data_IF_989654481289
#
_entry.id   IF_989654481289
#
_cell.length_a   1.000
_cell.length_b   1.000
_cell.length_c   1.000
_cell.angle_alpha   90.00
_cell.angle_beta   90.00
_cell.angle_gamma   90.00
#
_symmetry.space_group_name_H-M   'P 1'
#
loop_
_entity.id
_entity.type
_entity.pdbx_description
1 polymer ?
#
# COMPACT_ATOMS: atom_id res chain seq x y z
N UNK A 1 -0.13 -7.32 0.11
CA UNK A 1 0.30 -7.24 1.41
C UNK A 1 -1.11 -8.46 1.78
N UNK A 2 -1.09 -9.53 3.17
CA UNK A 2 -2.07 -10.40 3.36
C UNK A 2 -2.65 -9.82 4.14
N UNK A 3 -4.25 -10.04 4.06
CA UNK A 3 -5.26 -9.51 4.59
C UNK A 3 -4.90 -10.06 6.19
N UNK A 4 -5.39 -9.16 7.20
CA UNK A 4 -5.87 -8.96 8.49
C UNK A 4 -3.94 -8.88 8.96
N UNK A 5 -2.97 -9.12 8.68
CA UNK A 5 -1.47 -8.49 9.23
C UNK A 5 -1.26 -7.07 10.03
N UNK A 6 -0.71 -7.01 10.99
CA UNK A 6 -0.37 -5.75 11.86
C UNK A 6 0.32 -4.72 10.22
N UNK A 7 0.15 -3.43 10.31
CA UNK A 7 0.24 -2.30 8.90
C UNK A 7 1.98 -3.00 8.87
N UNK A 8 2.04 -2.81 7.64
CA UNK A 8 4.02 -3.40 7.80
C UNK A 8 4.53 -2.02 8.40
N UNK A 9 5.95 -2.00 8.57
CA UNK A 9 6.85 -0.99 8.67
C UNK A 9 7.62 -0.75 7.45
N UNK A 10 8.26 0.21 7.33
CA UNK A 10 9.09 0.66 5.71
C UNK A 10 9.81 -0.35 5.44
N UNK A 11 10.86 -0.92 6.13
CA UNK A 11 11.48 -2.20 6.06
C UNK A 11 10.71 -3.53 5.23
N UNK A 12 9.45 -3.54 6.13
CA UNK A 12 8.61 -4.77 5.66
C UNK A 12 8.40 -4.50 4.03
N UNK A 13 7.80 -3.11 4.10
CA UNK A 13 7.64 -2.49 2.60
C UNK A 13 8.41 -2.70 1.43
N UNK A 14 9.28 -1.94 1.84
CA UNK A 14 10.29 -2.06 0.58
C UNK A 14 10.65 -3.63 0.20
N UNK A 15 11.04 -4.46 1.69
CA UNK A 15 11.40 -5.70 0.74
C UNK A 15 10.04 -6.62 0.62
N UNK A 16 9.25 -6.21 0.67
CA UNK A 16 8.11 -6.52 -0.53
C UNK A 16 8.17 -6.33 -1.73
N UNK A 17 8.39 -4.74 -1.79
CA UNK A 17 8.44 -3.95 -3.38
C UNK A 17 9.51 -5.42 -4.03
N UNK A 18 10.56 -5.02 -3.10
CA UNK A 18 11.39 -5.79 -3.66
C UNK A 18 11.16 -7.12 -4.57
N UNK A 19 10.74 -7.79 -3.25
CA UNK A 19 10.62 -9.43 -3.61
C UNK A 19 9.44 -10.02 -4.63
N UNK A 20 8.55 -8.65 -4.47
CA UNK A 20 7.40 -8.92 -5.57
C UNK A 20 6.80 -8.31 -6.86
N UNK A 21 7.11 -6.39 -6.72
CA UNK A 21 7.35 -5.77 -7.19
C UNK A 21 5.72 -4.83 -6.46
N UNK A 22 5.83 -3.93 -7.39
CA UNK A 22 4.60 -3.16 -6.55
C UNK A 22 3.55 -3.45 -7.60
N UNK A 23 3.00 -4.13 -7.06
CA UNK A 23 1.52 -4.73 -7.51
C UNK A 23 0.07 -3.88 -7.39
N UNK A 24 -0.16 -3.15 -8.26
CA UNK A 24 -1.84 -2.40 -8.27
C UNK A 24 -2.83 -3.73 -9.54
N UNK A 25 -1.82 -5.01 -9.85
CA UNK A 25 -2.93 -5.29 -10.49
C UNK A 25 -4.00 -6.34 -9.69
N UNK A 26 -5.14 -5.98 -10.28
CA UNK A 26 -6.17 -6.91 -9.09
C UNK A 26 -7.06 -5.79 -8.84
N UNK A 27 -8.49 -6.46 -8.60
CA UNK A 27 -9.64 -5.50 -8.88
C UNK A 27 -9.56 -5.08 -6.73
N UNK A 28 -9.70 -3.65 -6.73
CA UNK A 28 -9.69 -2.93 -5.49
C UNK A 28 -10.45 -3.16 -4.53
N UNK A 29 -10.57 -4.61 -3.68
CA UNK A 29 -11.31 -4.47 -2.97
C UNK A 29 -11.18 -3.67 -1.69
N UNK A 30 -12.26 -4.01 -0.55
CA UNK A 30 -12.11 -3.32 0.65
C UNK A 30 -10.89 -3.92 1.18
N UNK A 31 -10.23 -3.22 2.39
CA UNK A 31 -9.10 -3.80 3.02
C UNK A 31 -8.01 -3.97 1.94
N UNK A 32 -7.85 -4.09 0.50
CA UNK A 32 -6.41 -3.79 -0.63
C UNK A 32 -5.42 -2.93 0.32
N UNK A 33 -3.99 -3.98 0.24
CA UNK A 33 -2.67 -3.22 1.09
C UNK A 33 -1.98 -3.48 0.02
N UNK A 34 -1.03 -2.48 -0.23
CA UNK A 34 -0.25 -2.63 -0.99
C UNK A 34 1.17 -1.30 -0.56
N UNK A 35 2.36 -1.93 -1.08
CA UNK A 35 3.42 -1.04 -1.29
C UNK A 35 3.43 -0.34 -2.37
N UNK A 36 4.43 0.63 -2.21
CA UNK A 36 5.41 1.32 -3.27
C UNK A 36 6.30 1.79 -2.93
N UNK A 37 7.73 1.52 -3.72
CA UNK A 37 8.74 2.68 -3.79
C UNK A 37 8.80 3.21 -4.74
N UNK A 38 8.70 4.80 -4.75
CA UNK A 38 9.22 5.93 -5.45
C UNK A 38 10.42 6.06 -5.82
N UNK A 39 10.86 6.59 -7.30
CA UNK A 39 12.12 6.40 -8.01
C UNK A 39 12.98 7.22 -6.97
N UNK A 40 12.75 8.03 -6.23
CA UNK A 40 13.43 8.56 -5.40
C UNK A 40 13.87 7.97 -3.93
N UNK A 41 13.46 6.61 -3.99
CA UNK A 41 13.61 5.91 -2.85
C UNK A 41 12.68 5.76 -1.53
N UNK A 42 11.58 6.62 -1.61
CA UNK A 42 10.31 6.86 -0.03
C UNK A 42 9.93 5.64 -0.80
N UNK A 43 9.48 5.27 0.81
CA UNK A 43 8.48 3.63 0.79
C UNK A 43 7.23 4.27 1.28
N UNK A 44 6.00 4.09 0.84
CA UNK A 44 4.78 3.89 0.83
C UNK A 44 3.70 3.06 1.09
N UNK A 45 2.75 2.89 1.93
CA UNK A 45 1.67 2.23 2.46
C UNK A 45 0.71 2.97 2.40
N UNK A 46 -0.08 1.74 1.46
CA UNK A 46 -1.54 1.92 1.08
C UNK A 46 -2.67 0.89 1.55
N UNK A 47 -3.74 1.59 2.12
CA UNK A 47 -4.64 0.77 2.96
C UNK A 47 -6.19 1.21 2.42
N UNK A 48 -7.19 0.76 1.48
CA UNK A 48 -8.40 1.04 1.59
C UNK A 48 -9.27 0.77 2.69
N UNK A 49 -9.87 1.78 2.73
CA UNK A 49 -11.14 1.96 3.89
C UNK A 49 -12.26 1.95 3.20
N UNK A 50 -12.50 2.29 2.07
CA UNK A 50 -13.94 1.97 1.37
C UNK A 50 -13.60 1.43 0.20
N UNK A 51 -14.85 0.61 -0.26
CA UNK A 51 -14.66 0.42 -1.71
C UNK A 51 -15.62 1.29 -2.91
N UNK A 52 -15.25 1.58 -4.12
CA UNK A 52 -16.70 2.84 -4.43
C UNK A 52 -17.93 1.19 -4.67
N UNK A 53 -19.07 2.09 -4.02
CA UNK A 53 -19.95 2.32 -4.40
C UNK A 53 -20.99 3.14 -5.00
N UNK A 54 -21.40 2.71 -6.20
CA UNK A 54 -22.12 3.52 -6.96
C UNK A 54 -21.50 5.21 -7.12
N UNK A 55 -21.86 6.28 -6.82
CA UNK A 55 -20.86 7.14 -7.07
C UNK A 55 -20.26 8.29 -5.70
N UNK A 56 -20.21 6.96 -4.82
CA UNK A 56 -19.09 7.17 -3.33
C UNK A 56 -17.75 7.11 -3.81
N UNK A 57 -16.90 8.32 -2.97
CA UNK A 57 -15.41 8.26 -4.02
C UNK A 57 -14.59 7.16 -2.76
N UNK A 58 -13.98 6.81 -3.41
CA UNK A 58 -12.88 5.85 -2.62
C UNK A 58 -11.99 6.71 -1.43
N UNK A 59 -11.92 5.45 -0.51
CA UNK A 59 -11.17 6.28 0.80
C UNK A 59 -9.89 5.31 0.95
N UNK A 60 -8.66 6.35 1.34
CA UNK A 60 -7.17 5.26 1.66
C UNK A 60 -7.00 5.88 2.54
N UNK A 61 -5.95 4.80 3.41
CA UNK A 61 -4.89 5.33 4.24
C UNK A 61 -3.51 5.37 3.48
N UNK A 62 -3.27 6.05 3.69
CA UNK A 62 -1.45 6.24 3.04
C UNK A 62 -0.36 6.93 4.32
N UNK A 63 0.63 5.83 4.57
CA UNK A 63 1.32 6.06 4.95
C UNK A 63 2.87 6.40 4.36
N UNK A 64 3.30 7.63 4.16
CA UNK A 64 4.91 7.89 4.13
C UNK A 64 5.94 7.58 4.54
N UNK A 65 6.80 6.75 4.49
CA UNK A 65 7.80 7.14 5.58
C UNK A 65 9.42 7.42 4.36
N UNK A 66 9.85 8.65 5.35
CA UNK A 66 10.99 9.77 5.40
C UNK A 66 12.26 8.87 4.51
N UNK A 67 12.71 9.37 3.59
CA UNK A 67 14.46 8.63 3.16
C UNK A 67 14.91 7.81 4.50
N UNK A 68 15.19 7.18 4.34
CA UNK A 68 16.43 6.15 5.17
C UNK A 68 17.44 6.88 4.55
N UNK A 69 18.25 8.23 5.06
CA UNK A 69 19.22 8.88 5.26
C UNK A 69 20.76 8.08 5.58
#
# INVERSE_FOLDING_TARGET
>A
LPAGSPDPTAADCAEAVRKRGSYLGGELALGSRFCAVTDEGRTAYFKLTSVPAGETPVRMEVTVWDLAG
#
